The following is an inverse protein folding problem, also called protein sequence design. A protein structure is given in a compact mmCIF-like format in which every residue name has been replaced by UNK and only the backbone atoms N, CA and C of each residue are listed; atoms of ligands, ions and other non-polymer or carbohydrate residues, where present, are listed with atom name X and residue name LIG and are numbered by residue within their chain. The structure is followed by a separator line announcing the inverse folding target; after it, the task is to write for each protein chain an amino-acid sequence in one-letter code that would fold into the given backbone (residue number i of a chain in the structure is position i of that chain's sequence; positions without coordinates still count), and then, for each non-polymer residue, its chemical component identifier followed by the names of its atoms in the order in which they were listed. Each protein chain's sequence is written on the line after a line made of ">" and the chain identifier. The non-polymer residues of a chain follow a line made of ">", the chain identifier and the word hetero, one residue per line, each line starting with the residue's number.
data_IF_647914701943
#
_entry.id   IF_647914701943
#
_cell.length_a   1.000
_cell.length_b   1.000
_cell.length_c   1.000
_cell.angle_alpha   90.00
_cell.angle_beta   90.00
_cell.angle_gamma   90.00
#
_symmetry.space_group_name_H-M   'P 1'
#
loop_
_entity.id
_entity.type
_entity.pdbx_description
1 polymer ?
#
# COMPACT_ATOMS: atom_id res chain seq x y z
N UNK A 1 9.46 -47.34 39.04
CA UNK A 1 9.01 -48.44 39.40
C UNK A 1 7.99 -48.74 38.46
N UNK A 2 8.49 -49.77 37.55
CA UNK A 2 7.64 -50.81 36.85
C UNK A 2 7.25 -50.19 35.72
N UNK A 3 7.58 -50.43 34.84
CA UNK A 3 7.70 -51.75 33.53
C UNK A 3 6.80 -52.66 32.51
N UNK A 4 7.04 -51.95 31.32
CA UNK A 4 6.76 -53.49 30.49
C UNK A 4 5.43 -54.10 30.30
N UNK A 5 5.11 -54.28 29.14
CA UNK A 5 5.17 -55.41 28.62
C UNK A 5 4.52 -55.60 27.18
N UNK A 6 4.91 -55.57 26.08
CA UNK A 6 5.20 -56.80 24.66
C UNK A 6 3.76 -57.11 24.39
N UNK A 7 3.58 -57.54 23.34
CA UNK A 7 4.51 -58.27 22.24
C UNK A 7 3.78 -58.80 20.91
N UNK A 8 3.83 -58.95 19.83
CA UNK A 8 3.66 -59.91 18.80
C UNK A 8 2.13 -60.42 18.30
N UNK A 9 1.94 -60.39 17.91
CA UNK A 9 1.47 -61.74 16.60
C UNK A 9 1.73 -61.36 15.39
N UNK A 10 2.25 -61.71 14.26
CA UNK A 10 2.83 -62.68 13.73
C UNK A 10 2.19 -62.78 12.62
N UNK A 11 3.01 -63.27 11.84
CA UNK A 11 2.99 -63.83 10.25
C UNK A 11 2.31 -64.85 9.94
N UNK A 12 1.79 -65.35 9.04
CA UNK A 12 1.90 -66.45 7.93
C UNK A 12 1.11 -66.04 6.77
N UNK A 13 1.70 -66.01 5.61
CA UNK A 13 2.40 -66.90 4.60
C UNK A 13 1.86 -68.35 4.27
N UNK A 14 1.81 -68.85 2.80
CA UNK A 14 2.25 -69.27 1.99
C UNK A 14 1.17 -69.80 0.82
N UNK A 15 1.54 -69.85 -0.37
CA UNK A 15 1.93 -70.28 -1.48
C UNK A 15 1.35 -72.14 -1.54
N UNK A 16 0.35 -71.92 -2.73
CA UNK A 16 0.05 -73.16 -3.17
C UNK A 16 0.13 -73.19 -4.53
N UNK A 17 1.38 -73.57 -5.34
CA UNK A 17 1.47 -74.25 -6.58
C UNK A 17 0.77 -75.61 -6.49
N UNK A 18 0.26 -75.80 -7.85
CA UNK A 18 0.53 -77.09 -8.46
C UNK A 18 -0.42 -77.11 -9.56
N UNK A 19 -0.28 -77.50 -10.68
CA UNK A 19 0.07 -78.60 -12.03
C UNK A 19 -0.57 -79.27 -11.99
N UNK A 20 -1.71 -79.39 -13.04
CA UNK A 20 -2.01 -80.57 -14.12
C UNK A 20 -2.58 -79.93 -14.95
N UNK A 21 -1.82 -80.48 -16.55
CA UNK A 21 -1.24 -81.03 -17.60
C UNK A 21 -2.47 -81.61 -18.44
N UNK A 22 -2.58 -81.42 -19.44
CA UNK A 22 -2.26 -82.24 -20.63
C UNK A 22 -3.91 -82.89 -21.48
N UNK A 23 -4.55 -82.64 -22.47
CA UNK A 23 -5.26 -83.38 -22.97
C UNK A 23 -5.42 -82.42 -24.37
N UNK A 24 -5.26 -82.92 -25.31
CA UNK A 24 -5.25 -82.90 -27.00
C UNK A 24 -5.93 -82.97 -27.53
N UNK A 25 -6.96 -81.95 -28.58
CA UNK A 25 -7.68 -82.66 -29.94
C UNK A 25 -8.08 -82.02 -30.87
N UNK A 26 -7.88 -81.53 -31.47
CA UNK A 26 -7.97 -80.91 -33.26
C UNK A 26 -9.49 -80.01 -32.83
N UNK A 27 -9.22 -78.72 -33.88
CA UNK A 27 -10.12 -77.62 -34.46
C UNK A 27 -10.97 -78.42 -35.32
N UNK A 28 -11.81 -77.09 -35.56
CA UNK A 28 -11.80 -76.07 -36.75
C UNK A 28 -12.01 -74.87 -36.52
N UNK A 29 -11.95 -74.12 -38.08
CA UNK A 29 -11.59 -72.70 -37.65
C UNK A 29 -13.15 -72.19 -37.77
N UNK A 30 -13.14 -70.74 -36.94
CA UNK A 30 -14.19 -69.74 -37.29
C UNK A 30 -13.49 -68.75 -36.79
N UNK A 31 -14.04 -67.64 -37.93
CA UNK A 31 -14.29 -66.49 -37.34
C UNK A 31 -13.05 -65.54 -36.13
N UNK A 32 -12.48 -64.46 -37.13
CA UNK A 32 -12.04 -63.27 -36.37
C UNK A 32 -12.79 -62.49 -35.65
N UNK A 33 -12.51 -62.57 -34.34
CA UNK A 33 -12.97 -61.84 -32.97
C UNK A 33 -12.17 -60.34 -33.07
N UNK A 34 -12.55 -59.08 -33.51
CA UNK A 34 -12.16 -58.25 -33.41
C UNK A 34 -11.71 -57.47 -32.19
N UNK A 35 -10.11 -57.24 -31.74
CA UNK A 35 -10.05 -57.09 -30.29
C UNK A 35 -10.42 -55.96 -29.94
N UNK A 36 -11.20 -55.41 -28.95
CA UNK A 36 -12.05 -54.15 -28.33
C UNK A 36 -10.11 -52.87 -28.34
N UNK A 37 -10.52 -52.61 -29.08
CA UNK A 37 -9.74 -50.51 -28.98
C UNK A 37 -9.23 -50.47 -27.79
N UNK A 38 -8.21 -50.72 -27.52
CA UNK A 38 -7.34 -50.44 -25.47
C UNK A 38 -8.18 -48.73 -25.72
N UNK A 39 -8.82 -47.73 -25.29
CA UNK A 39 -8.60 -46.35 -25.13
C UNK A 39 -7.83 -46.21 -24.69
N UNK A 40 -6.87 -45.27 -24.93
CA UNK A 40 -5.90 -44.88 -24.43
C UNK A 40 -6.33 -43.83 -23.73
N UNK A 41 -6.04 -43.79 -22.23
CA UNK A 41 -6.59 -43.12 -21.32
C UNK A 41 -5.51 -41.92 -21.44
N UNK A 42 -5.93 -40.78 -21.92
CA UNK A 42 -5.27 -39.40 -22.35
C UNK A 42 -4.72 -39.32 -20.60
N UNK A 43 -3.89 -39.30 -19.76
CA UNK A 43 -3.17 -38.92 -18.80
C UNK A 43 -3.87 -36.88 -18.69
N UNK A 44 -4.63 -36.68 -17.97
CA UNK A 44 -4.41 -35.44 -17.50
C UNK A 44 -3.75 -34.74 -17.35
N UNK A 45 -3.30 -33.67 -18.22
CA UNK A 45 -1.65 -33.01 -18.11
C UNK A 45 -2.23 -32.36 -16.32
N UNK A 46 -1.30 -32.65 -15.30
CA UNK A 46 -1.64 -31.90 -14.23
C UNK A 46 -1.97 -30.61 -14.28
N UNK A 47 -3.14 -30.05 -13.43
CA UNK A 47 -3.61 -28.68 -13.58
C UNK A 47 -2.49 -28.14 -12.58
N UNK A 48 -2.31 -26.85 -13.21
CA UNK A 48 -0.84 -26.01 -12.82
C UNK A 48 -1.64 -25.53 -11.44
N UNK A 49 -1.01 -25.73 -10.28
CA UNK A 49 -1.31 -25.63 -9.11
C UNK A 49 -1.17 -24.00 -9.15
N UNK A 50 -2.37 -23.58 -8.75
CA UNK A 50 -2.83 -21.96 -8.66
C UNK A 50 -2.23 -21.29 -8.12
N UNK A 51 -1.38 -20.25 -8.48
CA UNK A 51 -0.23 -19.07 -7.67
C UNK A 51 -0.92 -18.16 -6.24
N UNK A 52 -0.32 -18.15 -5.01
CA UNK A 52 -1.28 -17.65 -4.18
C UNK A 52 -0.29 -16.52 -3.80
N UNK A 53 -1.30 -15.35 -4.12
CA UNK A 53 -0.44 -13.92 -3.43
C UNK A 53 -1.00 -13.52 -2.35
N UNK A 54 -0.13 -13.45 -1.04
CA UNK A 54 -0.16 -12.76 -0.14
C UNK A 54 0.41 -11.57 0.30
N UNK A 55 -0.81 -10.64 0.66
CA UNK A 55 -1.25 -9.20 0.76
C UNK A 55 -1.50 -8.49 1.68
N UNK A 56 0.00 -7.81 2.74
CA UNK A 56 -0.25 -7.30 3.57
C UNK A 56 -0.56 -5.73 3.80
N UNK A 57 -1.51 -5.53 4.44
CA UNK A 57 -1.74 -3.89 4.72
C UNK A 57 -1.73 -3.31 5.53
N UNK A 58 -1.53 -2.11 6.17
CA UNK A 58 -0.55 -1.83 7.76
C UNK A 58 -1.92 -1.85 8.57
N UNK A 59 -3.23 -1.05 7.97
CA UNK A 59 -4.29 -0.88 8.58
C UNK A 59 -5.63 -0.26 8.08
N UNK A 60 -7.10 -0.91 9.04
CA UNK A 60 -8.46 -0.73 7.97
C UNK A 60 -8.46 1.11 8.27
N UNK A 61 -7.77 1.55 9.28
CA UNK A 61 -7.99 2.77 10.11
C UNK A 61 -8.05 4.43 8.99
N UNK A 62 -7.21 4.30 7.87
CA UNK A 62 -7.14 4.68 7.04
C UNK A 62 -7.97 3.81 5.59
N UNK A 63 -9.16 4.45 4.87
CA UNK A 63 -9.94 3.88 4.06
C UNK A 63 -8.98 3.62 3.10
N UNK A 64 -8.26 4.30 1.91
CA UNK A 64 -7.30 3.81 1.45
C UNK A 64 -6.67 2.07 0.99
N UNK A 65 -6.43 2.02 2.46
CA UNK A 65 -5.85 0.83 2.80
C UNK A 65 -6.98 -0.24 2.16
N UNK A 66 -8.26 -0.40 2.78
CA UNK A 66 -8.84 -1.06 2.66
C UNK A 66 -9.21 -1.20 0.59
N UNK A 67 -9.36 0.19 0.02
CA UNK A 67 -10.09 -0.01 -1.37
C UNK A 67 -8.55 -0.24 -2.18
N UNK A 68 -7.07 -0.04 -1.91
CA UNK A 68 -6.07 -0.46 -2.13
C UNK A 68 -5.90 -1.85 -1.96
N UNK A 69 -6.50 -2.88 -0.83
CA UNK A 69 -6.49 -4.20 -0.58
C UNK A 69 -6.99 -5.16 -1.51
N UNK A 70 -9.01 -4.10 -1.58
CA UNK A 70 -9.71 -4.93 -2.27
C UNK A 70 -9.34 -4.55 -4.07
N UNK A 71 -8.80 -3.93 -4.31
CA UNK A 71 -8.68 -3.21 -5.97
C UNK A 71 -7.63 -4.63 -5.91
N UNK A 72 -6.80 -5.13 -5.13
CA UNK A 72 -5.26 -6.06 -5.37
C UNK A 72 -6.22 -7.72 -5.80
N UNK A 73 -7.07 -7.92 -4.46
CA UNK A 73 -7.65 -9.27 -4.42
C UNK A 73 -8.45 -9.15 -5.76
N UNK A 74 -9.36 -8.03 -6.14
CA UNK A 74 -10.06 -8.09 -7.64
C UNK A 74 -8.99 -8.29 -8.70
N UNK A 75 -8.09 -7.59 -8.70
CA UNK A 75 -7.21 -7.83 -10.06
C UNK A 75 -6.37 -9.07 -10.22
N UNK A 76 -6.19 -9.62 -9.19
CA UNK A 76 -5.09 -10.83 -8.88
C UNK A 76 -6.04 -12.31 -8.99
N UNK A 77 -7.31 -12.12 -8.44
CA UNK A 77 -8.09 -13.18 -8.86
C UNK A 77 -8.98 -12.98 -10.30
N UNK A 78 -9.22 -12.11 -10.96
CA UNK A 78 -9.27 -11.73 -12.53
C UNK A 78 -8.15 -12.30 -13.71
N UNK A 79 -6.79 -12.10 -13.03
CA UNK A 79 -5.43 -13.36 -13.59
C UNK A 79 -5.44 -14.64 -13.33
N UNK A 80 -6.55 -14.87 -12.14
CA UNK A 80 -6.30 -16.44 -11.81
C UNK A 80 -5.10 -17.16 -10.70
N UNK A 81 -5.06 -16.14 -10.00
CA UNK A 81 -4.32 -16.10 -8.82
C UNK A 81 -5.34 -16.04 -7.82
N UNK A 82 -4.90 -16.97 -6.54
CA UNK A 82 -5.46 -17.08 -5.38
C UNK A 82 -4.65 -16.09 -4.79
N UNK A 83 -5.99 -15.30 -3.22
CA UNK A 83 -5.12 -14.12 -2.66
C UNK A 83 -5.10 -14.64 -1.31
N UNK A 84 -4.36 -14.06 -0.71
CA UNK A 84 -4.51 -13.81 1.13
C UNK A 84 -4.44 -12.76 1.72
N UNK A 85 -5.58 -11.55 1.55
CA UNK A 85 -5.24 -10.03 2.09
C UNK A 85 -5.57 -10.26 3.59
N UNK A 86 -4.48 -9.83 4.35
CA UNK A 86 -4.20 -9.29 5.85
C UNK A 86 -4.64 -8.27 5.53
N UNK A 87 -4.67 -7.36 7.57
CA UNK A 87 -4.76 -5.93 7.65
C UNK A 87 -4.32 -6.03 9.29
N UNK A 88 -3.17 -5.57 9.88
CA UNK A 88 -1.61 -5.39 10.48
C UNK A 88 -3.12 -4.68 11.66
N UNK A 89 -3.68 -3.56 11.35
CA UNK A 89 -4.25 -3.05 12.58
C UNK A 89 -2.98 -1.72 13.20
N UNK A 90 -2.48 -1.59 13.03
CA UNK A 90 -1.16 -0.50 13.05
C UNK A 90 -0.02 -1.62 14.38
N UNK A 91 -0.35 -3.17 14.15
CA UNK A 91 0.54 -3.54 15.20
C UNK A 91 1.90 -4.38 14.37
N UNK A 92 3.03 -3.82 14.86
CA UNK A 92 4.22 -4.63 13.79
C UNK A 92 4.34 -6.07 13.93
N UNK A 93 4.37 -6.47 14.95
CA UNK A 93 4.26 -7.57 15.72
C UNK A 93 3.29 -8.48 15.12
N UNK A 94 2.18 -7.98 15.04
CA UNK A 94 0.56 -8.49 13.96
C UNK A 94 1.39 -8.74 12.47
N UNK A 95 1.74 -7.82 11.86
CA UNK A 95 2.05 -7.64 10.63
C UNK A 95 3.28 -8.86 10.04
N UNK A 96 4.23 -8.93 11.09
CA UNK A 96 5.24 -9.79 10.86
C UNK A 96 4.50 -11.20 11.32
N UNK A 97 3.56 -11.78 11.92
CA UNK A 97 3.17 -12.73 12.34
C UNK A 97 2.09 -13.02 10.76
N UNK A 98 1.24 -12.27 10.02
CA UNK A 98 0.76 -12.73 8.80
C UNK A 98 1.86 -12.86 8.00
N UNK A 99 2.84 -12.36 7.83
CA UNK A 99 3.88 -12.55 6.47
C UNK A 99 4.22 -13.88 6.78
N UNK A 100 4.70 -14.08 8.07
CA UNK A 100 5.20 -15.11 8.10
C UNK A 100 3.69 -16.76 7.76
N UNK A 101 3.29 -16.64 8.45
CA UNK A 101 1.67 -17.33 7.78
C UNK A 101 1.93 -17.45 6.76
N UNK A 102 1.78 -16.01 6.01
CA UNK A 102 1.78 -16.00 4.37
C UNK A 102 2.65 -17.20 3.46
N UNK A 103 4.09 -16.70 3.77
CA UNK A 103 5.09 -17.63 3.04
C UNK A 103 5.37 -18.83 3.90
N UNK A 104 4.15 -19.41 5.03
CA UNK A 104 4.08 -20.73 5.76
C UNK A 104 2.85 -21.81 4.56
N UNK A 105 2.07 -20.71 4.24
CA UNK A 105 1.00 -21.29 3.40
C UNK A 105 1.36 -21.49 1.71
N UNK A 106 2.63 -20.65 1.63
CA UNK A 106 3.31 -21.05 0.56
C UNK A 106 2.92 -20.32 -0.80
N UNK A 107 2.78 -18.83 -0.09
CA UNK A 107 2.71 -17.98 -1.46
C UNK A 107 3.48 -17.69 -1.83
N UNK A 108 3.30 -17.53 -3.34
CA UNK A 108 4.68 -17.22 -4.07
C UNK A 108 4.97 -15.79 -4.19
N UNK A 109 4.25 -15.01 -4.04
CA UNK A 109 4.91 -13.60 -4.04
C UNK A 109 3.97 -13.01 -2.42
N UNK A 110 4.82 -11.97 -2.16
CA UNK A 110 4.31 -10.77 -1.17
C UNK A 110 4.62 -9.81 -1.97
N UNK A 111 2.98 -9.03 -1.69
CA UNK A 111 2.95 -7.51 -1.80
C UNK A 111 2.55 -6.76 -0.36
N UNK A 112 3.54 -6.17 0.19
CA UNK A 112 3.24 -5.84 1.54
C UNK A 112 3.83 -3.82 1.59
N UNK A 113 1.99 -3.15 2.25
CA UNK A 113 2.68 -2.16 2.42
C UNK A 113 2.68 -2.04 4.06
N UNK A 114 4.20 -1.38 4.43
CA UNK A 114 4.04 -2.18 5.74
C UNK A 114 4.26 -0.49 6.66
N UNK A 115 3.56 -1.32 8.17
CA UNK A 115 3.45 -0.36 8.78
C UNK A 115 5.00 0.67 9.48
N UNK A 116 5.97 -0.30 9.44
CA UNK A 116 7.45 0.76 9.10
C UNK A 116 8.09 -0.69 8.66
N UNK A 117 8.91 -0.04 7.90
CA UNK A 117 9.61 -0.65 6.38
C UNK A 117 11.06 -1.21 7.01
N UNK A 118 11.36 -0.65 8.09
CA UNK A 118 12.61 -1.01 8.91
C UNK A 118 12.67 -2.51 9.66
N UNK A 119 11.31 -3.02 10.01
CA UNK A 119 10.97 -4.17 10.83
C UNK A 119 10.64 -5.55 10.50
N UNK A 120 10.88 -5.67 9.41
CA UNK A 120 10.66 -6.56 8.53
C UNK A 120 11.75 -7.79 7.42
N UNK A 121 13.05 -6.68 8.19
CA UNK A 121 14.17 -8.02 7.61
C UNK A 121 14.22 -9.06 7.74
N UNK A 122 13.94 -9.97 8.64
CA UNK A 122 14.52 -11.09 9.45
C UNK A 122 13.20 -11.96 8.58
N UNK A 123 11.69 -11.19 8.52
CA UNK A 123 10.81 -12.28 7.58
C UNK A 123 10.83 -11.98 6.05
N UNK A 124 11.32 -11.11 5.25
CA UNK A 124 11.35 -10.67 4.43
C UNK A 124 12.62 -11.61 3.72
N UNK A 125 14.51 -11.84 4.85
CA UNK A 125 14.88 -13.09 3.96
C UNK A 125 13.89 -14.82 4.29
N UNK A 126 13.41 -15.15 5.66
CA UNK A 126 12.59 -15.94 5.25
C UNK A 126 11.68 -16.59 4.06
N UNK A 127 11.48 -15.13 3.49
CA UNK A 127 10.58 -15.13 2.01
C UNK A 127 11.61 -15.38 1.18
N UNK A 128 12.78 -15.03 0.93
CA UNK A 128 13.95 -15.13 0.21
C UNK A 128 14.54 -16.71 0.01
N UNK A 129 14.88 -17.01 1.09
CA UNK A 129 14.96 -18.30 1.52
C UNK A 129 14.20 -19.85 0.94
N UNK A 130 12.44 -19.07 0.86
CA UNK A 130 11.28 -19.70 0.33
C UNK A 130 11.18 -20.28 -1.13
N UNK A 131 11.91 -18.53 -1.58
CA UNK A 131 11.85 -18.54 -3.07
C UNK A 131 10.26 -17.66 -3.45
N UNK A 132 9.91 -16.83 -2.55
CA UNK A 132 9.08 -16.08 -2.48
C UNK A 132 9.05 -14.88 -2.71
N UNK A 133 8.81 -13.87 -3.75
CA UNK A 133 8.93 -12.44 -4.78
C UNK A 133 8.56 -11.90 -3.49
N UNK A 134 9.32 -10.38 -3.37
CA UNK A 134 8.51 -9.35 -2.36
C UNK A 134 8.44 -7.88 -3.20
N UNK A 135 7.07 -7.75 -3.49
CA UNK A 135 6.85 -6.20 -3.85
C UNK A 135 6.55 -5.30 -2.52
N UNK A 136 7.33 -4.44 -2.21
CA UNK A 136 7.01 -3.66 -2.15
C UNK A 136 5.52 -2.24 -2.03
N UNK A 137 4.94 -2.13 -1.52
CA UNK A 137 3.42 -1.36 -2.38
C UNK A 137 3.35 -0.02 -1.66
N UNK A 138 3.49 1.15 -2.07
CA UNK A 138 3.25 1.83 -1.89
C UNK A 138 4.33 2.77 -0.71
N UNK A 139 4.57 2.07 0.34
CA UNK A 139 5.99 1.89 1.15
C UNK A 139 7.17 1.46 0.97
N UNK A 140 8.25 2.00 0.95
CA UNK A 140 9.79 1.15 0.61
C UNK A 140 9.93 0.18 1.82
N UNK A 141 10.13 -0.94 1.61
CA UNK A 141 10.68 -1.95 2.35
C UNK A 141 12.19 -1.36 2.41
N UNK A 142 12.80 -1.18 3.75
CA UNK A 142 14.19 -0.34 3.96
C UNK A 142 15.32 -1.82 4.53
N UNK A 143 16.04 -1.29 4.81
CA UNK A 143 17.33 -2.75 5.47
C UNK A 143 16.87 -3.86 4.74
N UNK A 144 17.05 -4.68 3.54
CA UNK A 144 16.70 -5.67 3.37
C UNK A 144 17.05 -5.57 1.69
N UNK A 145 17.82 -6.67 1.01
CA UNK A 145 18.36 -6.87 0.00
C UNK A 145 17.08 -7.66 -0.78
N UNK A 146 16.02 -7.94 -0.15
CA UNK A 146 15.15 -9.52 -0.42
C UNK A 146 13.82 -8.38 -0.82
N UNK A 147 14.14 -7.26 -1.35
CA UNK A 147 12.86 -6.81 -1.63
C UNK A 147 12.98 -6.73 -3.76
N UNK A 148 12.10 -7.53 -4.54
CA UNK A 148 12.95 -7.33 -5.52
C UNK A 148 12.06 -6.12 -6.18
N UNK A 149 10.83 -5.91 -6.14
CA UNK A 149 10.10 -4.83 -6.79
C UNK A 149 9.53 -3.99 -5.90
N UNK A 150 9.09 -2.42 -6.69
CA UNK A 150 8.81 -1.42 -5.67
C UNK A 150 7.69 -0.59 -6.83
N UNK A 151 6.28 -1.13 -6.02
CA UNK A 151 5.19 0.21 -6.82
C UNK A 151 4.52 1.26 -5.85
N UNK A 152 4.79 2.27 -6.54
CA UNK A 152 3.74 3.76 -5.77
C UNK A 152 3.83 4.62 -6.63
N UNK A 153 3.59 5.67 -6.01
CA UNK A 153 3.75 6.80 -6.91
C UNK A 153 4.57 7.87 -6.88
N UNK A 154 5.07 9.13 -7.15
CA UNK A 154 6.11 10.38 -7.19
C UNK A 154 5.89 10.39 -6.30
N UNK A 155 6.53 10.02 -4.80
CA UNK A 155 6.35 10.64 -3.68
C UNK A 155 6.71 11.92 -3.88
N UNK A 156 7.99 11.97 -4.20
CA UNK A 156 8.70 13.86 -4.80
C UNK A 156 7.71 14.99 -4.85
N UNK A 157 6.96 14.19 -6.19
CA UNK A 157 6.41 15.11 -6.77
C UNK A 157 4.55 15.42 -6.47
N UNK A 158 4.32 14.28 -5.60
CA UNK A 158 3.32 14.50 -4.24
C UNK A 158 3.62 15.72 -3.38
N UNK A 159 5.05 16.25 -2.96
CA UNK A 159 5.30 16.72 -2.32
C UNK A 159 5.49 18.33 -3.11
N UNK A 160 6.00 18.26 -4.24
CA UNK A 160 6.32 19.47 -5.07
C UNK A 160 4.43 20.15 -5.28
N UNK A 161 3.54 18.86 -5.80
CA UNK A 161 2.00 19.55 -5.74
C UNK A 161 1.74 20.19 -4.60
N UNK A 162 1.79 19.74 -3.80
CA UNK A 162 1.01 20.30 -1.77
C UNK A 162 1.95 21.76 -1.77
N UNK A 163 3.28 21.93 -2.14
CA UNK A 163 4.02 23.02 -2.03
C UNK A 163 3.19 24.58 -2.88
N UNK A 164 3.33 23.78 -4.26
CA UNK A 164 2.08 24.81 -5.40
C UNK A 164 0.86 24.57 -5.08
N UNK A 165 0.31 24.05 -4.09
CA UNK A 165 -1.28 24.36 -3.76
C UNK A 165 -1.21 25.40 -3.29
N UNK A 166 0.03 25.23 -1.79
CA UNK A 166 0.26 26.66 -1.22
C UNK A 166 0.10 28.30 -2.07
N UNK A 167 1.26 27.93 -2.24
CA UNK A 167 2.34 28.73 -3.54
C UNK A 167 0.83 29.22 -4.66
N UNK A 168 -0.29 28.64 -4.65
CA UNK A 168 -1.06 29.43 -5.58
C UNK A 168 -2.67 29.64 -4.69
N UNK A 169 -2.45 28.80 -3.30
CA UNK A 169 -3.35 29.33 -3.06
C UNK A 169 -3.49 30.53 -1.88
N UNK A 170 -2.63 30.89 -1.40
CA UNK A 170 -1.87 32.19 -1.51
C UNK A 170 -1.23 33.64 -2.20
N UNK A 171 -1.17 32.92 -3.86
CA UNK A 171 -0.62 33.96 -4.44
C UNK A 171 0.40 34.64 -4.26
N UNK A 172 1.53 33.18 -3.83
CA UNK A 172 3.06 33.79 -3.38
C UNK A 172 3.51 34.41 -4.48
N UNK A 173 3.64 34.40 -5.68
CA UNK A 173 4.06 34.91 -6.70
C UNK A 173 3.77 36.78 -7.19
N UNK A 174 2.36 36.69 -6.47
CA UNK A 174 1.81 38.11 -6.68
C UNK A 174 1.97 38.66 -5.61
N UNK A 175 1.54 38.05 -4.70
CA UNK A 175 1.07 38.95 -3.31
C UNK A 175 2.16 39.15 -2.32
N UNK A 176 2.09 40.40 -1.40
CA UNK A 176 2.78 40.62 -0.78
C UNK A 176 3.22 40.65 0.58
N UNK A 177 2.47 39.77 1.22
CA UNK A 177 3.23 38.85 2.55
C UNK A 177 3.25 40.22 3.48
N UNK A 178 3.83 39.46 4.72
CA UNK A 178 4.46 38.17 5.05
C UNK A 178 3.03 37.48 5.43
N UNK A 179 2.57 36.29 5.19
CA UNK A 179 1.68 34.92 5.31
C UNK A 179 2.55 34.11 6.38
N UNK A 180 1.57 33.76 7.44
CA UNK A 180 1.79 32.54 8.70
C UNK A 180 1.32 31.27 7.86
N UNK A 181 2.30 30.67 7.78
CA UNK A 181 2.57 28.84 7.85
C UNK A 181 2.71 28.36 8.99
N UNK A 182 1.81 27.20 9.22
CA UNK A 182 2.41 25.97 9.80
C UNK A 182 2.51 24.44 8.94
N UNK A 183 4.18 23.99 9.29
CA UNK A 183 4.08 22.65 8.41
C UNK A 183 3.87 21.36 9.42
N UNK A 184 3.40 20.51 8.77
CA UNK A 184 3.07 18.91 9.28
C UNK A 184 3.52 17.78 8.32
N UNK A 185 4.90 17.17 8.90
CA UNK A 185 5.17 15.76 8.35
C UNK A 185 4.15 14.87 8.94
N UNK A 186 4.47 13.60 7.46
CA UNK A 186 3.79 12.57 8.21
C UNK A 186 4.57 11.70 8.82
N UNK A 187 3.96 10.44 9.47
CA UNK A 187 4.96 9.50 10.08
C UNK A 187 6.87 9.70 9.77
N UNK A 188 7.28 9.44 10.51
CA UNK A 188 8.94 8.96 10.61
C UNK A 188 9.36 7.71 10.74
N UNK A 189 8.48 6.32 10.36
CA UNK A 189 8.89 5.00 9.83
C UNK A 189 8.14 5.22 8.49
N UNK A 190 7.77 6.06 7.56
CA UNK A 190 7.42 5.92 6.37
C UNK A 190 8.39 6.82 5.88
N UNK A 191 9.06 5.97 4.97
CA UNK A 191 10.37 7.13 3.90
C UNK A 191 9.71 8.04 2.92
N UNK A 192 8.07 7.73 2.70
CA UNK A 192 7.21 8.44 1.90
C UNK A 192 7.12 9.78 2.47
N UNK A 193 7.25 9.78 3.86
CA UNK A 193 6.75 11.07 4.61
C UNK A 193 7.92 12.04 4.44
N UNK A 194 9.44 11.73 4.11
CA UNK A 194 10.57 12.86 3.54
C UNK A 194 10.15 13.30 2.65
N UNK A 195 9.95 12.13 1.52
CA UNK A 195 9.91 13.12 -0.34
C UNK A 195 8.66 13.49 -0.47
N UNK A 196 7.60 13.89 0.49
CA UNK A 196 6.36 14.54 0.78
C UNK A 196 7.27 16.11 0.56
N UNK A 197 7.75 15.81 2.05
CA UNK A 197 8.95 17.40 2.99
C UNK A 197 9.35 17.51 2.20
N UNK A 198 10.43 17.10 1.54
CA UNK A 198 11.44 17.48 0.48
C UNK A 198 10.73 18.31 -0.70
N UNK A 199 9.80 17.65 -1.12
CA UNK A 199 9.39 18.02 -2.70
C UNK A 199 8.50 19.00 -2.06
N UNK A 200 7.77 19.47 -1.00
CA UNK A 200 7.06 20.68 -0.57
C UNK A 200 8.11 21.99 -0.23
N UNK A 201 9.03 21.46 0.45
CA UNK A 201 9.93 22.46 0.61
C UNK A 201 10.81 22.94 -0.46
N UNK A 202 10.98 22.22 -1.38
CA UNK A 202 11.58 22.54 -2.72
C UNK A 202 10.89 23.89 -3.45
N UNK A 203 9.25 24.03 -2.93
CA UNK A 203 8.49 25.09 -3.49
C UNK A 203 8.71 26.05 -2.28
N UNK A 204 8.33 25.87 -1.22
CA UNK A 204 8.33 26.96 -0.02
C UNK A 204 9.50 26.70 0.63
N UNK A 205 10.16 26.78 0.69
CA UNK A 205 11.88 27.27 1.11
C UNK A 205 12.28 28.15 0.70
N UNK A 206 12.11 28.91 -0.47
CA UNK A 206 13.04 29.98 -0.92
C UNK A 206 12.08 31.29 -0.55
N UNK A 207 10.35 31.29 -0.39
CA UNK A 207 9.05 32.12 0.45
C UNK A 207 9.93 32.23 1.42
N UNK A 208 10.16 31.16 2.39
CA UNK A 208 10.49 31.10 4.07
C UNK A 208 11.92 31.61 4.04
N UNK A 209 12.58 31.54 3.25
CA UNK A 209 14.04 32.55 3.02
C UNK A 209 13.77 34.00 3.22
N UNK A 210 12.89 33.93 1.86
CA UNK A 210 12.74 35.89 2.15
C UNK A 210 11.90 36.43 2.84
N UNK A 211 11.57 35.58 3.66
CA UNK A 211 10.48 35.65 4.57
C UNK A 211 8.67 36.47 4.32
N UNK A 212 8.74 35.85 3.35
CA UNK A 212 7.37 36.02 2.95
C UNK A 212 6.27 34.79 3.23
N UNK A 213 6.85 33.68 3.75
CA UNK A 213 6.26 32.78 4.53
C UNK A 213 6.97 32.67 5.67
N UNK A 214 6.35 32.58 6.68
CA UNK A 214 6.82 32.90 8.19
C UNK A 214 6.43 31.65 8.81
N UNK A 215 7.34 30.49 9.22
CA UNK A 215 7.07 29.55 10.50
C UNK A 215 6.93 29.92 11.78
N UNK A 216 5.43 31.14 11.92
CA UNK A 216 5.39 31.33 13.67
C UNK A 216 6.37 30.35 15.00
N UNK A 217 5.94 29.32 14.69
CA UNK A 217 6.42 28.06 15.86
C UNK A 217 8.41 28.13 15.19
N UNK A 218 8.48 28.46 14.44
CA UNK A 218 9.82 27.71 13.81
C UNK A 218 10.33 26.48 13.92
N UNK A 219 9.04 25.40 13.86
CA UNK A 219 9.12 24.05 13.86
C UNK A 219 9.46 23.77 12.34
N UNK A 220 10.34 23.44 11.44
CA UNK A 220 10.63 22.77 10.54
C UNK A 220 11.49 21.89 10.69
N UNK A 221 11.90 20.94 9.48
CA UNK A 221 12.37 19.19 9.71
C UNK A 221 11.64 18.64 10.36
N UNK A 222 11.91 17.21 9.56
CA UNK A 222 10.59 16.02 9.91
C UNK A 222 11.18 15.60 11.23
N UNK A 223 12.36 15.93 11.96
CA UNK A 223 12.22 15.89 13.64
C UNK A 223 11.23 16.43 14.44
N UNK A 224 10.72 17.76 14.01
CA UNK A 224 9.79 18.67 14.35
C UNK A 224 8.24 18.36 14.11
N UNK A 225 8.49 18.66 12.93
CA UNK A 225 6.92 18.11 12.63
C UNK A 225 6.62 16.88 11.78
N UNK A 226 7.23 15.82 12.34
CA UNK A 226 6.58 14.56 12.09
C UNK A 226 5.40 14.59 12.72
N UNK A 227 4.53 13.67 11.97
CA UNK A 227 2.88 12.57 12.81
C UNK A 227 2.99 11.39 12.76
N UNK A 228 3.27 10.50 14.16
CA UNK A 228 3.38 9.21 14.21
C UNK A 228 2.34 8.72 13.89
N UNK A 229 2.58 7.59 12.86
CA UNK A 229 1.28 6.88 12.80
C UNK A 229 0.00 7.18 11.77
N UNK A 230 0.70 8.94 11.34
CA UNK A 230 -0.35 9.31 10.32
C UNK A 230 -1.82 9.94 11.42
N UNK A 231 -1.71 9.68 12.58
CA UNK A 231 -2.66 9.72 13.38
C UNK A 231 -2.81 11.15 13.56
N UNK A 232 -4.28 11.30 12.91
CA UNK A 232 -5.19 12.87 12.75
C UNK A 232 -5.19 13.72 14.31
N UNK A 233 -5.40 12.99 15.12
CA UNK A 233 -5.31 12.87 16.77
C UNK A 233 -4.59 13.39 16.98
N UNK A 234 -2.92 13.28 16.85
CA UNK A 234 -1.84 13.93 17.23
C UNK A 234 -1.88 14.71 16.20
N UNK A 235 -2.00 15.23 15.13
CA UNK A 235 -2.03 16.24 14.42
C UNK A 235 -2.88 16.89 15.03
N UNK A 236 -4.00 16.98 15.46
CA UNK A 236 -4.80 18.00 16.25
C UNK A 236 -4.49 18.38 17.91
N UNK A 237 -3.41 17.31 18.29
CA UNK A 237 -3.10 18.11 19.28
C UNK A 237 -2.08 19.42 19.91
N UNK A 238 -1.10 18.75 18.39
CA UNK A 238 -0.04 19.46 17.98
C UNK A 238 -0.75 20.86 17.85
N UNK A 239 -1.54 21.08 16.59
CA UNK A 239 -2.56 21.76 15.96
C UNK A 239 -2.74 23.11 17.05
N UNK A 240 -3.79 22.42 18.07
CA UNK A 240 -3.75 23.00 19.41
C UNK A 240 -2.78 24.05 20.27
N UNK A 241 -2.06 22.80 20.19
CA UNK A 241 -0.54 23.93 20.86
C UNK A 241 0.42 24.88 20.39
N UNK A 242 -0.14 24.61 18.82
CA UNK A 242 0.77 25.45 17.74
C UNK A 242 -0.46 27.17 17.92
N UNK A 243 -1.52 27.13 17.91
CA UNK A 243 -2.71 27.57 18.17
C UNK A 243 -2.72 28.72 19.11
N UNK A 244 -2.66 27.98 20.27
CA UNK A 244 -2.23 28.70 22.12
C UNK A 244 -1.17 29.20 22.20
N UNK A 245 -0.13 28.83 21.70
CA UNK A 245 1.19 29.09 21.85
C UNK A 245 1.62 30.40 20.87
N UNK A 246 1.35 30.00 19.29
CA UNK A 246 1.76 31.69 18.64
C UNK A 246 0.90 32.37 17.99
N UNK A 247 -0.59 31.97 18.10
CA UNK A 247 -1.62 32.27 17.20
C UNK A 247 -2.81 33.22 18.02
N UNK A 248 -2.34 33.92 19.09
CA UNK A 248 -3.13 34.37 20.34
C UNK A 248 -3.37 36.12 19.35
N UNK A 249 -2.56 36.45 18.61
CA UNK A 249 -2.60 37.61 18.23
C UNK A 249 -2.34 37.46 16.52
N UNK A 250 -2.65 36.48 16.09
CA UNK A 250 -1.75 36.18 14.91
C UNK A 250 -3.14 35.42 13.71
N UNK A 251 -3.05 35.44 12.90
CA UNK A 251 -3.84 34.06 11.86
C UNK A 251 -2.75 32.92 11.00
N UNK A 252 -3.25 32.29 11.31
CA UNK A 252 -2.79 30.96 10.36
C UNK A 252 -3.33 31.26 8.81
N UNK A 253 -2.19 31.61 8.12
CA UNK A 253 -2.73 31.62 6.60
C UNK A 253 -2.72 30.58 5.86
N UNK A 254 -2.06 29.77 6.14
CA UNK A 254 -1.79 28.33 5.78
C UNK A 254 -1.33 27.40 6.36
N UNK A 255 -1.66 25.65 6.40
CA UNK A 255 -1.13 24.69 6.43
C UNK A 255 -0.34 23.58 5.48
N UNK A 256 0.62 23.33 5.80
CA UNK A 256 1.09 22.23 4.61
C UNK A 256 1.13 20.88 5.74
N UNK A 257 0.22 20.25 4.93
CA UNK A 257 -0.77 18.95 5.65
C UNK A 257 -0.23 17.96 4.88
N UNK A 258 0.07 16.56 5.05
CA UNK A 258 0.62 15.80 3.90
C UNK A 258 -0.34 14.62 3.99
N UNK A 259 -1.76 14.29 4.32
CA UNK A 259 -2.26 13.73 4.50
C UNK A 259 -3.78 13.96 4.83
N UNK A 260 -5.44 13.44 4.65
CA UNK A 260 -6.40 13.93 4.54
C UNK A 260 -6.83 13.47 6.17
N UNK A 261 -6.66 12.50 6.84
CA UNK A 261 -7.00 11.94 7.88
C UNK A 261 -5.87 13.39 9.05
N UNK A 262 -4.47 13.60 8.76
CA UNK A 262 -4.07 14.36 9.55
C UNK A 262 -5.14 16.28 9.46
N UNK A 263 -5.28 16.55 8.02
CA UNK A 263 -5.96 17.47 7.99
C UNK A 263 -7.29 18.01 8.45
N UNK A 264 -7.86 16.64 8.55
CA UNK A 264 -9.31 16.64 9.86
C UNK A 264 -8.78 17.00 10.55
N UNK A 265 -8.08 16.16 11.24
CA UNK A 265 -7.53 16.82 12.58
C UNK A 265 -7.10 18.45 13.03
N UNK A 266 -6.87 19.09 12.15
CA UNK A 266 -6.09 20.03 12.47
C UNK A 266 -7.12 21.25 12.00
N UNK A 267 -7.93 21.03 11.05
CA UNK A 267 -9.43 21.51 10.73
C UNK A 267 -10.27 21.64 11.86
N UNK A 268 -10.38 20.55 12.80
CA UNK A 268 -10.91 20.53 14.16
C UNK A 268 -10.39 21.70 15.46
N UNK A 269 -8.86 21.46 15.57
CA UNK A 269 -8.51 22.87 16.31
C UNK A 269 -8.72 23.71 15.66
N UNK A 270 -8.69 24.41 14.07
CA UNK A 270 -8.91 25.82 13.29
C UNK A 270 -10.41 26.13 13.66
N UNK A 271 -11.50 25.12 13.25
CA UNK A 271 -12.95 25.63 14.07
C UNK A 271 -12.63 25.76 15.37
N UNK A 272 -12.56 24.88 16.08
CA UNK A 272 -12.21 25.38 17.59
C UNK A 272 -12.14 26.49 18.32
N UNK A 273 -10.88 27.16 17.64
CA UNK A 273 -10.87 28.77 17.75
C UNK A 273 -11.42 30.06 16.61
N UNK A 274 -12.32 29.48 16.06
CA UNK A 274 -13.24 30.31 15.40
C UNK A 274 -12.57 30.44 13.92
N UNK A 275 -11.69 30.01 13.06
CA UNK A 275 -11.81 29.90 11.74
C UNK A 275 -13.16 29.23 11.23
N UNK A 276 -13.17 29.47 9.94
CA UNK A 276 -14.14 29.24 8.88
C UNK A 276 -15.73 30.32 9.30
N UNK A 277 -15.28 30.80 10.07
CA UNK A 277 -16.40 31.54 10.21
C UNK A 277 -16.37 33.33 9.68
N UNK A 278 -17.05 34.72 9.49
CA UNK A 278 -17.20 35.72 8.11
C UNK A 278 -15.94 36.27 9.09
N UNK A 279 -15.53 36.28 9.69
CA UNK A 279 -14.87 37.40 10.08
C UNK A 279 -13.23 36.90 10.66
N UNK A 280 -13.27 35.23 10.38
CA UNK A 280 -12.05 34.90 10.27
C UNK A 280 -12.09 33.58 9.25
N UNK A 281 -11.72 33.31 7.94
CA UNK A 281 -11.96 32.30 6.91
C UNK A 281 -10.97 31.44 7.17
N UNK A 282 -11.52 30.12 6.67
CA UNK A 282 -10.12 29.09 6.65
C UNK A 282 -8.62 29.46 5.84
N UNK A 283 -7.57 28.94 6.80
CA UNK A 283 -6.73 29.10 6.17
C UNK A 283 -6.71 28.32 4.69
N UNK A 284 -5.37 28.29 3.80
CA UNK A 284 -5.01 26.93 2.60
C UNK A 284 -4.70 26.16 3.40
N UNK A 285 -5.35 24.83 3.57
CA UNK A 285 -4.49 23.54 3.99
C UNK A 285 -5.02 22.46 2.92
N UNK A 286 -3.79 21.89 3.01
CA UNK A 286 -3.56 20.68 2.05
C UNK A 286 -3.72 19.55 2.54
N UNK A 287 -3.69 18.26 1.78
CA UNK A 287 -3.89 17.07 2.12
C UNK A 287 -3.75 16.04 0.89
N UNK A 288 -3.73 14.93 0.96
CA UNK A 288 -3.13 13.57 0.31
C UNK A 288 -4.32 12.45 0.74
N UNK A 289 -4.37 11.70 -0.76
CA UNK A 289 -5.31 10.68 -0.40
C UNK A 289 -6.57 10.75 -0.77
N UNK A 290 -7.42 12.12 -1.22
CA UNK A 290 -9.17 12.37 -1.18
C UNK A 290 -9.59 11.76 -0.74
N UNK A 291 -9.47 11.54 0.77
CA UNK A 291 -10.83 10.91 1.62
C UNK A 291 -12.17 11.50 1.71
N UNK A 292 -13.11 10.36 1.55
CA UNK A 292 -14.18 11.26 1.46
C UNK A 292 -14.61 12.53 2.83
N UNK A 293 -14.19 12.30 3.71
CA UNK A 293 -14.26 13.17 4.83
C UNK A 293 -13.66 14.36 4.11
N UNK A 294 -12.56 14.53 3.66
CA UNK A 294 -11.88 15.69 3.15
C UNK A 294 -12.29 16.08 2.23
N UNK A 295 -12.77 15.36 0.88
CA UNK A 295 -13.42 16.11 -0.11
C UNK A 295 -15.01 16.61 0.54
N UNK A 296 -15.49 15.79 1.34
CA UNK A 296 -16.86 16.43 1.88
C UNK A 296 -16.42 18.23 2.88
N UNK A 297 -14.87 17.88 3.56
CA UNK A 297 -14.73 19.45 3.90
C UNK A 297 -14.23 20.43 3.02
N UNK A 298 -13.47 19.54 1.68
CA UNK A 298 -13.18 20.76 0.42
C UNK A 298 -14.74 21.44 -0.09
N UNK A 299 -15.73 20.64 -0.21
CA UNK A 299 -17.08 20.93 -0.81
C UNK A 299 -17.73 22.10 0.39
N UNK A 300 -17.49 21.89 1.52
CA UNK A 300 -17.99 23.11 2.64
C UNK A 300 -17.24 24.05 2.63
N UNK A 301 -15.69 24.26 1.77
CA UNK A 301 -14.64 25.34 1.73
C UNK A 301 -14.32 25.33 3.24
N UNK A 302 -13.93 24.17 3.90
CA UNK A 302 -13.21 24.02 4.83
C UNK A 302 -11.52 23.41 4.76
N UNK A 303 -11.07 22.61 3.82
CA UNK A 303 -9.99 22.05 2.93
C UNK A 303 -9.50 22.76 1.52
N UNK A 304 -8.80 23.33 1.30
CA UNK A 304 -8.51 23.92 -0.01
C UNK A 304 -8.03 23.15 -1.11
N UNK A 305 -7.08 22.07 -0.54
CA UNK A 305 -6.33 20.98 -1.12
C UNK A 305 -6.19 19.71 -0.79
N UNK A 306 -6.37 18.86 -1.48
CA UNK A 306 -5.94 17.34 -1.86
C UNK A 306 -4.94 17.05 -2.59
N UNK A 307 -4.01 15.95 -2.82
CA UNK A 307 -3.71 15.00 -3.81
C UNK A 307 -3.87 13.55 -3.97
N UNK A 308 -4.79 13.39 -5.13
CA UNK A 308 -5.10 12.13 -5.61
C UNK A 308 -4.29 11.18 -5.72
N UNK A 309 -4.36 10.04 -5.17
CA UNK A 309 -3.63 8.89 -5.47
C UNK A 309 -4.56 7.52 -6.00
N UNK A 310 -4.69 7.20 -7.22
CA UNK A 310 -5.72 6.30 -7.71
C UNK A 310 -5.26 4.74 -7.35
N UNK A 311 -5.69 4.00 -6.41
CA UNK A 311 -5.39 3.08 -6.02
C UNK A 311 -5.90 1.81 -6.70
N UNK A 312 -6.55 2.50 -7.85
CA UNK A 312 -7.17 1.04 -8.10
C UNK A 312 -5.92 0.85 -9.28
N UNK A 313 -5.32 1.96 -10.14
CA UNK A 313 -3.92 2.29 -10.93
C UNK A 313 -2.92 1.27 -10.50
N UNK A 314 -2.82 1.65 -8.73
CA UNK A 314 -1.74 1.53 -8.42
C UNK A 314 -1.70 0.03 -7.59
N UNK A 315 -3.03 -0.79 -7.64
CA UNK A 315 -3.21 -2.23 -7.92
C UNK A 315 -2.84 -2.83 -8.85
N UNK A 316 -3.78 -2.46 -9.81
CA UNK A 316 -2.87 -3.21 -11.54
C UNK A 316 -1.63 -3.00 -11.84
N UNK A 317 -0.86 -2.02 -11.46
CA UNK A 317 0.13 -2.34 -11.46
C UNK A 317 0.98 -3.22 -11.24
N UNK A 318 1.02 -2.95 -9.38
CA UNK A 318 0.99 -4.21 -8.64
C UNK A 318 1.33 -5.75 -9.52
N UNK A 319 -0.29 -5.60 -9.41
CA UNK A 319 -0.41 -7.18 -10.20
C UNK A 319 -0.05 -7.05 -11.68
N UNK A 320 0.26 -6.37 -12.47
CA UNK A 320 1.41 -6.48 -13.24
C UNK A 320 2.51 -6.54 -13.23
N UNK A 321 3.03 -6.10 -12.92
CA UNK A 321 4.43 -6.15 -11.69
C UNK A 321 4.70 -7.82 -11.20
N UNK A 322 3.65 -8.39 -10.22
CA UNK A 322 3.47 -9.47 -10.35
C UNK A 322 3.52 -10.86 -11.32
N UNK A 323 2.86 -10.43 -12.30
CA UNK A 323 2.39 -11.58 -13.27
C UNK A 323 3.65 -11.77 -14.36
N UNK A 324 4.15 -10.48 -14.27
CA UNK A 324 5.15 -10.60 -15.24
C UNK A 324 6.35 -11.07 -14.52
N UNK A 325 6.37 -11.01 -13.55
CA UNK A 325 8.06 -11.52 -12.79
C UNK A 325 7.44 -12.93 -12.36
N UNK A 326 6.35 -13.51 -11.80
CA UNK A 326 6.22 -14.96 -12.06
C UNK A 326 6.36 -15.50 -13.59
N UNK A 327 6.11 -15.25 -14.17
CA UNK A 327 5.93 -15.74 -15.96
C UNK A 327 7.71 -15.33 -16.36
N UNK A 328 8.34 -15.42 -15.45
CA UNK A 328 9.96 -14.74 -16.24
C UNK A 328 10.22 -13.64 -17.05
N UNK A 329 9.17 -13.01 -17.29
CA UNK A 329 8.93 -12.10 -18.53
C UNK A 329 9.45 -10.08 -18.03
N UNK A 330 9.72 -9.69 -18.47
CA UNK A 330 10.46 -8.25 -18.40
C UNK A 330 9.40 -7.14 -17.62
N UNK A 331 9.55 -7.44 -16.25
CA UNK A 331 8.90 -6.63 -15.42
C UNK A 331 8.50 -5.08 -15.60
N UNK A 332 7.38 -4.29 -15.95
CA UNK A 332 7.89 -3.06 -16.05
C UNK A 332 8.15 -2.20 -14.72
N UNK A 333 9.00 -1.30 -14.80
CA UNK A 333 8.98 -0.35 -14.14
C UNK A 333 10.20 0.51 -14.95
N UNK A 334 9.58 2.14 -14.46
CA UNK A 334 10.16 3.47 -15.00
C UNK A 334 11.18 4.17 -13.83
N UNK A 335 11.68 3.54 -12.92
CA UNK A 335 12.72 4.06 -12.01
C UNK A 335 13.66 2.84 -11.27
N UNK A 336 15.24 3.19 -11.62
CA UNK A 336 16.13 2.41 -10.88
C UNK A 336 17.04 3.64 -10.13
N UNK A 337 16.38 4.48 -10.32
CA UNK A 337 17.57 5.59 -9.54
C UNK A 337 17.35 6.47 -8.16
N UNK A 338 15.62 6.72 -7.68
CA UNK A 338 15.51 7.24 -6.90
C UNK A 338 15.63 6.49 -5.15
N UNK A 339 14.85 5.14 -5.46
CA UNK A 339 14.04 4.57 -4.27
C UNK A 339 15.39 3.54 -3.57
N UNK A 340 16.40 4.37 -2.90
CA UNK A 340 17.73 3.69 -2.19
C UNK A 340 16.50 2.88 -0.71
N UNK A 341 17.17 1.90 -0.47
CA UNK A 341 16.74 1.11 0.67
C UNK A 341 17.55 0.74 1.69
N UNK A 342 18.47 1.64 1.82
CA UNK A 342 19.73 1.22 2.81
C UNK A 342 20.88 0.58 2.13
N UNK A 343 20.54 -0.63 1.51
CA UNK A 343 21.01 -1.74 0.86
C UNK A 343 21.13 -1.59 -0.23
N UNK A 344 19.87 -1.48 -1.59
CA UNK A 344 19.91 -1.64 -3.09
C UNK A 344 19.23 -0.26 -3.26
N UNK A 345 19.39 0.07 -4.43
CA UNK A 345 17.84 1.06 -5.13
C UNK A 345 17.32 -0.09 -5.59
N UNK A 346 16.22 -0.01 -5.07
CA UNK A 346 14.91 -1.02 -5.54
C UNK A 346 14.15 -0.92 -6.64
N UNK A 347 14.35 -1.49 -7.71
CA UNK A 347 13.79 -1.15 -9.45
C UNK A 347 12.06 -0.96 -9.26
N UNK A 348 11.74 0.51 -9.14
CA UNK A 348 10.33 0.84 -9.02
C UNK A 348 9.48 1.00 -10.04
N UNK A 349 8.60 0.85 -9.93
CA UNK A 349 7.25 1.83 -10.85
C UNK A 349 6.55 2.70 -9.99
N UNK A 350 6.78 4.07 -10.91
CA UNK A 350 6.11 5.27 -9.93
C UNK A 350 4.61 5.83 -11.21
N UNK A 351 3.90 6.30 -10.69
CA UNK A 351 2.52 6.23 -11.08
C UNK A 351 2.64 7.66 -10.63
N UNK A 352 1.68 8.63 -11.31
CA UNK A 352 1.77 10.16 -11.65
C UNK A 352 0.38 10.53 -10.87
N UNK A 353 1.00 11.61 -9.59
CA UNK A 353 -0.16 11.87 -8.74
C UNK A 353 -0.63 13.05 -9.30
N UNK A 354 -2.13 13.74 -8.55
CA UNK A 354 -2.89 14.74 -9.04
C UNK A 354 -3.65 15.45 -8.47
N UNK A 355 -3.23 17.00 -8.45
CA UNK A 355 -3.69 17.83 -7.58
C UNK A 355 -5.48 17.94 -7.51
N UNK A 356 -5.96 17.90 -6.28
CA UNK A 356 -7.24 18.27 -6.41
C UNK A 356 -7.67 19.41 -5.98
N UNK A 357 -9.05 19.99 -6.18
CA UNK A 357 -9.75 21.09 -5.33
C UNK A 357 -11.20 21.32 -5.31
N UNK A 358 -11.10 21.78 -5.24
CA UNK A 358 -13.07 22.41 -4.98
C UNK A 358 -13.58 22.14 -7.40
N UNK A 359 -12.73 22.69 -8.00
CA UNK A 359 -12.94 23.16 -9.60
C UNK A 359 -12.91 21.41 -10.17
N UNK A 360 -11.98 20.67 -9.73
CA UNK A 360 -11.92 19.33 -10.39
C UNK A 360 -12.22 17.81 -9.52
N UNK A 361 -12.52 18.17 -8.33
CA UNK A 361 -12.85 17.05 -7.80
C UNK A 361 -14.08 16.02 -8.45
N UNK A 362 -15.00 16.77 -9.07
CA UNK A 362 -16.06 15.72 -10.10
C UNK A 362 -15.05 15.12 -10.92
N UNK A 363 -13.96 15.28 -11.76
CA UNK A 363 -13.48 14.97 -12.86
C UNK A 363 -12.74 13.96 -12.29
N UNK A 364 -12.03 13.87 -11.35
CA UNK A 364 -10.71 13.30 -10.93
C UNK A 364 -11.54 12.05 -10.14
N UNK A 365 -12.80 12.26 -9.49
CA UNK A 365 -13.23 11.60 -8.41
C UNK A 365 -14.68 11.14 -8.68
N UNK A 366 -15.38 11.41 -9.52
CA UNK A 366 -16.63 11.02 -9.75
C UNK A 366 -16.76 10.20 -10.91
N UNK A 367 -16.12 11.30 -12.27
CA UNK A 367 -16.46 10.98 -13.58
C UNK A 367 -15.43 9.53 -13.92
N UNK A 368 -14.68 9.85 -13.11
CA UNK A 368 -13.43 8.46 -13.40
C UNK A 368 -14.27 7.24 -12.76
N UNK A 369 -14.70 7.27 -11.50
CA UNK A 369 -15.72 6.04 -10.72
C UNK A 369 -15.13 5.56 -9.66
N UNK A 370 -14.47 6.47 -9.07
CA UNK A 370 -13.65 6.53 -8.13
C UNK A 370 -14.77 6.56 -6.85
N UNK A 371 -15.13 7.68 -6.60
CA UNK A 371 -16.42 7.43 -6.11
C UNK A 371 -17.56 7.78 -6.69
N UNK A 372 -19.10 7.36 -5.80
CA UNK A 372 -19.84 7.64 -6.45
C UNK A 372 -20.46 9.17 -5.93
N UNK A 373 -21.18 10.22 -6.48
CA UNK A 373 -22.00 11.59 -6.05
C UNK A 373 -22.63 11.43 -4.85
N UNK A 374 -22.15 10.37 -4.55
CA UNK A 374 -23.98 10.26 -3.50
C UNK A 374 -22.91 9.93 -1.73
N UNK A 375 -21.63 9.38 -1.82
CA UNK A 375 -20.90 9.48 -1.41
C UNK A 375 -20.44 10.72 -0.27
N UNK A 376 -19.95 11.31 -1.30
CA UNK A 376 -19.54 12.77 -1.53
C UNK A 376 -20.55 13.92 -1.07
N UNK A 377 -21.84 13.29 -0.84
CA UNK A 377 -23.05 14.57 -0.03
C UNK A 377 -23.00 14.49 1.05
#
# INVERSE_FOLDING_TARGET
>A
MKKNLYVLFGLLVIASLALSACGSSAAPAAAAEEAPAEEAVVAEAPAEETKLVGISMPTKTSTRWISDGESMVKVFEEMGYDTDLQFADDDIPNQLNQIENMVTKGADVLVIAAIDGSTLTDVLQQAHEAGVLVIAYDRLLVNSENVDYYATFDNFGVGVIMGTQIETGLDLKNAEGPFNIELFGGSPDDTNAYYFYDGAMSILQPYIDSGKLVVQSGQMGMDKVSTLRWDGIVAQARMDNLLSAFYTDKRVDAVLSPYDGLSIGILSSLKGVGYGTEGQPMPVVTGQDAEIASIKSMIAGEQTYTVFKDTRELAKQAAAMVDAALKGEEVPINNTETYDNGVKIVPSYLLIPFSVDITNYMEYLVDSGYYTADQLQ
#
